data_IF_609960252017
#
_entry.id   IF_609960252017
#
_cell.length_a   1.000
_cell.length_b   1.000
_cell.length_c   1.000
_cell.angle_alpha   90.00
_cell.angle_beta   90.00
_cell.angle_gamma   90.00
#
_symmetry.space_group_name_H-M   'P 1'
#
loop_
_entity.id
_entity.type
_entity.pdbx_description
1 polymer ?
#
# COMPACT_ATOMS: atom_id res chain seq x y z
N UNK A 1 13.43 -23.48 -18.42
CA UNK A 1 11.77 -23.37 -18.46
C UNK A 1 11.68 -23.28 -19.59
N UNK A 2 10.45 -23.43 -20.23
CA UNK A 2 9.90 -23.24 -22.02
C UNK A 2 9.54 -21.63 -21.73
N UNK A 3 9.87 -21.34 -22.88
CA UNK A 3 9.16 -19.71 -23.19
C UNK A 3 7.93 -19.19 -22.80
N UNK A 4 7.07 -20.38 -22.96
CA UNK A 4 5.48 -19.98 -22.62
C UNK A 4 5.47 -20.15 -20.83
N UNK A 5 5.82 -20.88 -20.48
CA UNK A 5 6.09 -21.14 -18.85
C UNK A 5 7.15 -20.09 -18.24
N UNK A 6 8.03 -19.26 -18.50
CA UNK A 6 8.22 -18.14 -18.56
C UNK A 6 7.14 -16.92 -18.09
N UNK A 7 6.50 -16.76 -19.66
CA UNK A 7 5.06 -15.79 -19.44
C UNK A 7 4.38 -16.01 -18.63
N UNK A 8 3.78 -17.70 -18.47
CA UNK A 8 2.58 -17.57 -17.48
C UNK A 8 3.28 -17.27 -15.61
N UNK A 9 4.60 -17.65 -15.76
CA UNK A 9 5.14 -17.54 -14.15
C UNK A 9 5.27 -15.62 -14.10
N UNK A 10 5.91 -15.49 -14.66
CA UNK A 10 5.80 -13.34 -14.65
C UNK A 10 4.24 -13.35 -14.78
N UNK A 11 3.69 -13.63 -15.90
CA UNK A 11 2.12 -12.87 -15.34
C UNK A 11 1.49 -13.03 -14.26
N UNK A 12 1.39 -14.43 -13.35
CA UNK A 12 0.95 -14.64 -12.03
C UNK A 12 1.60 -13.90 -11.35
N UNK A 13 2.70 -13.67 -11.17
CA UNK A 13 3.38 -13.07 -9.98
C UNK A 13 3.47 -11.07 -10.28
N UNK A 14 2.88 -11.01 -11.37
CA UNK A 14 2.59 -9.32 -11.52
C UNK A 14 0.88 -9.72 -11.00
N UNK A 15 -0.18 -9.77 -11.26
CA UNK A 15 -0.85 -10.55 -10.52
C UNK A 15 -1.17 -10.31 -9.09
N UNK A 16 -0.19 -11.11 -8.51
CA UNK A 16 -0.42 -11.36 -7.01
C UNK A 16 0.14 -10.12 -6.41
N UNK A 17 1.33 -9.70 -7.27
CA UNK A 17 1.79 -8.08 -6.66
C UNK A 17 1.09 -7.33 -6.71
N UNK A 18 -0.12 -7.24 -7.26
CA UNK A 18 -1.23 -5.90 -7.74
C UNK A 18 -2.08 -5.55 -6.49
N UNK A 19 -1.66 -4.27 -6.31
CA UNK A 19 -2.10 -3.56 -5.22
C UNK A 19 -3.69 -3.14 -5.70
N UNK A 20 -4.10 -3.78 -7.04
CA UNK A 20 -5.88 -3.37 -7.49
C UNK A 20 -6.47 -4.86 -7.35
N UNK A 21 -7.83 -4.62 -7.00
CA UNK A 21 -8.54 -5.93 -7.28
C UNK A 21 -8.63 -6.42 -9.00
N UNK A 22 -8.93 -7.07 -8.89
CA UNK A 22 -8.62 -8.09 -10.52
C UNK A 22 -10.01 -7.10 -11.58
N UNK A 23 -11.12 -6.65 -10.82
CA UNK A 23 -11.87 -5.11 -11.90
C UNK A 23 -10.79 -4.12 -12.21
N UNK A 24 -10.09 -3.84 -11.18
CA UNK A 24 -9.75 -2.37 -11.67
C UNK A 24 -8.03 -2.28 -11.70
N UNK A 25 -7.52 -3.55 -12.69
CA UNK A 25 -6.16 -3.66 -13.37
C UNK A 25 -6.01 -3.20 -14.56
N UNK A 26 -5.42 -2.29 -14.88
CA UNK A 26 -5.11 -1.75 -16.29
C UNK A 26 -4.41 -3.11 -17.21
N UNK A 27 -5.26 -3.26 -18.24
CA UNK A 27 -5.10 -4.08 -19.14
C UNK A 27 -3.63 -3.68 -20.27
N UNK A 28 -3.38 -2.45 -20.24
CA UNK A 28 -1.68 -2.63 -20.79
C UNK A 28 -0.80 -3.40 -20.59
N UNK A 29 -0.79 -3.21 -19.02
CA UNK A 29 0.57 -4.25 -18.81
C UNK A 29 0.69 -5.44 -19.15
N UNK A 30 -0.40 -6.47 -18.73
CA UNK A 30 -0.04 -7.77 -19.56
C UNK A 30 -0.04 -7.69 -21.13
N UNK A 31 -0.46 -6.39 -21.85
CA UNK A 31 -0.15 -6.56 -23.49
C UNK A 31 1.15 -6.63 -23.59
N UNK A 32 1.58 -4.84 -22.71
CA UNK A 32 2.86 -4.94 -22.86
C UNK A 32 3.89 -6.02 -22.43
N UNK A 33 3.82 -6.95 -21.66
CA UNK A 33 4.44 -8.39 -21.08
C UNK A 33 4.18 -8.80 -22.47
N UNK A 34 3.30 -9.11 -23.11
CA UNK A 34 3.30 -9.91 -24.46
C UNK A 34 3.93 -9.48 -25.77
N UNK A 35 4.25 -8.09 -25.55
CA UNK A 35 4.70 -7.71 -26.45
C UNK A 35 6.43 -7.89 -26.40
N UNK A 36 6.55 -8.12 -25.28
CA UNK A 36 8.38 -8.19 -24.62
C UNK A 36 8.48 -9.78 -25.26
N UNK A 37 7.67 -10.77 -24.77
CA UNK A 37 7.70 -12.11 -24.71
C UNK A 37 7.37 -12.61 -26.57
N UNK A 38 6.82 -11.92 -26.92
CA UNK A 38 6.50 -11.81 -28.67
C UNK A 38 8.12 -11.79 -29.27
N UNK A 39 8.57 -10.66 -28.90
CA UNK A 39 10.18 -10.07 -29.51
C UNK A 39 11.32 -11.41 -29.08
N UNK A 40 11.04 -11.40 -28.24
CA UNK A 40 11.89 -12.60 -27.49
C UNK A 40 11.28 -14.04 -28.02
N UNK A 41 10.53 -14.04 -28.93
CA UNK A 41 10.34 -15.16 -29.41
C UNK A 41 11.16 -15.42 -31.16
N UNK A 42 11.51 -14.61 -31.29
CA UNK A 42 12.32 -14.14 -32.41
C UNK A 42 13.44 -14.14 -32.29
N UNK A 43 14.51 -14.29 -31.18
CA UNK A 43 15.56 -15.06 -30.82
C UNK A 43 15.77 -16.26 -30.67
N UNK A 44 16.60 -17.17 -31.82
CA UNK A 44 17.04 -18.18 -31.58
C UNK A 44 17.06 -18.90 -30.54
N UNK A 45 16.61 -20.24 -30.19
CA UNK A 45 16.65 -20.67 -28.96
C UNK A 45 17.84 -21.09 -28.60
N UNK A 46 19.15 -21.37 -29.13
CA UNK A 46 20.25 -21.66 -29.22
C UNK A 46 20.99 -20.42 -28.92
N UNK A 47 20.39 -19.47 -29.24
CA UNK A 47 21.59 -18.19 -29.38
C UNK A 47 21.66 -17.96 -27.42
N UNK A 48 22.88 -17.28 -27.47
CA UNK A 48 23.37 -16.88 -25.74
C UNK A 48 22.41 -16.04 -25.30
N UNK A 49 21.71 -14.83 -26.28
CA UNK A 49 20.78 -13.91 -26.08
C UNK A 49 19.49 -14.61 -25.68
N UNK A 50 19.02 -15.43 -26.07
CA UNK A 50 17.70 -16.29 -25.66
C UNK A 50 18.10 -16.67 -24.04
N UNK A 51 18.97 -17.64 -23.60
CA UNK A 51 19.65 -17.59 -22.06
C UNK A 51 19.96 -16.86 -21.91
N UNK A 52 20.29 -15.87 -21.82
CA UNK A 52 20.14 -14.67 -21.32
C UNK A 52 18.81 -13.54 -20.81
N UNK A 53 17.81 -13.54 -21.51
CA UNK A 53 16.46 -13.56 -21.22
C UNK A 53 15.90 -14.33 -20.45
N UNK A 54 15.65 -15.55 -20.83
CA UNK A 54 15.35 -16.71 -19.77
C UNK A 54 15.83 -16.55 -18.21
N UNK A 55 16.92 -16.33 -18.00
CA UNK A 55 17.72 -16.05 -16.50
C UNK A 55 17.14 -14.74 -16.08
N UNK A 56 17.41 -13.60 -16.92
CA UNK A 56 16.36 -12.29 -16.09
C UNK A 56 15.11 -12.31 -16.03
N UNK A 57 14.37 -13.20 -16.54
CA UNK A 57 12.89 -13.49 -16.48
C UNK A 57 12.73 -14.26 -15.38
N UNK A 58 13.67 -15.48 -14.77
CA UNK A 58 13.34 -15.96 -13.76
C UNK A 58 13.88 -15.49 -12.57
N UNK A 59 15.27 -14.68 -12.52
CA UNK A 59 15.30 -13.51 -11.63
C UNK A 59 14.45 -12.55 -11.36
N UNK A 60 13.59 -11.95 -12.19
CA UNK A 60 12.40 -10.87 -12.27
C UNK A 60 11.54 -11.70 -11.10
N UNK A 61 11.00 -13.21 -11.32
CA UNK A 61 10.47 -13.91 -11.11
C UNK A 61 10.66 -14.25 -9.23
N UNK A 62 11.61 -14.46 -9.32
CA UNK A 62 12.38 -14.87 -8.26
C UNK A 62 12.23 -13.74 -7.10
N UNK A 63 12.67 -12.19 -7.91
CA UNK A 63 12.55 -10.70 -6.97
C UNK A 63 11.05 -10.36 -6.72
N UNK A 64 9.75 -10.38 -7.54
CA UNK A 64 8.74 -10.29 -7.50
C UNK A 64 7.87 -11.23 -6.69
N UNK A 65 8.38 -12.69 -6.15
CA UNK A 65 8.01 -13.06 -5.52
C UNK A 65 8.88 -13.05 -3.84
N UNK A 66 9.62 -12.70 -3.47
CA UNK A 66 10.45 -12.28 -2.61
C UNK A 66 9.98 -10.87 -2.15
N UNK A 67 9.30 -9.87 -2.92
CA UNK A 67 8.81 -8.32 -2.64
C UNK A 67 7.76 -8.47 -1.70
N UNK A 68 6.49 -9.38 -2.94
CA UNK A 68 5.73 -10.32 -1.52
C UNK A 68 5.58 -10.46 -0.34
N UNK A 69 6.53 -11.47 -0.22
CA UNK A 69 7.08 -12.16 1.06
C UNK A 69 7.21 -11.29 2.53
N UNK A 70 8.32 -10.41 1.73
CA UNK A 70 8.88 -9.21 2.19
C UNK A 70 7.93 -8.06 2.69
N UNK A 71 6.63 -7.62 1.74
CA UNK A 71 5.64 -6.99 2.38
C UNK A 71 4.87 -7.37 3.66
N UNK A 72 4.49 -9.04 3.23
CA UNK A 72 3.66 -9.73 4.47
C UNK A 72 4.80 -9.76 5.60
N UNK A 73 6.34 -9.89 5.40
CA UNK A 73 6.84 -9.72 7.04
C UNK A 73 6.88 -8.74 7.32
N UNK A 74 6.89 -7.26 6.67
CA UNK A 74 6.87 -5.71 7.35
C UNK A 74 5.67 -5.45 7.88
N UNK A 75 4.39 -6.27 7.22
CA UNK A 75 3.23 -5.93 7.56
C UNK A 75 3.25 -6.73 9.23
N UNK A 76 3.97 -7.68 9.58
CA UNK A 76 3.15 -8.80 10.58
C UNK A 76 4.51 -8.42 11.72
N UNK A 77 5.46 -7.76 11.19
CA UNK A 77 6.84 -7.52 12.34
C UNK A 77 6.93 -6.59 12.35
N UNK A 78 6.79 -5.16 11.56
CA UNK A 78 6.88 -3.38 11.69
C UNK A 78 5.48 -3.16 11.32
N UNK A 79 4.13 -3.04 12.00
CA UNK A 79 3.37 -2.76 11.76
C UNK A 79 3.44 -0.76 11.58
N UNK A 80 4.52 -0.59 12.35
CA UNK A 80 4.45 1.18 12.39
C UNK A 80 5.44 1.57 11.04
N UNK A 81 5.67 0.84 10.36
CA UNK A 81 6.71 1.54 8.60
C UNK A 81 5.91 2.17 7.97
N UNK A 82 4.21 1.84 8.17
CA UNK A 82 3.53 2.90 7.47
C UNK A 82 3.16 4.15 8.03
N UNK A 83 3.54 4.16 9.28
CA UNK A 83 2.82 5.35 10.18
C UNK A 83 3.71 6.81 10.23
N UNK A 84 3.22 8.07 10.19
CA UNK A 84 3.58 8.83 10.26
C UNK A 84 3.84 9.08 11.80
N UNK A 85 4.99 9.87 11.59
CA UNK A 85 6.02 10.12 12.99
C UNK A 85 4.64 10.63 14.42
N UNK A 86 3.62 10.93 13.88
CA UNK A 86 2.91 11.57 14.86
C UNK A 86 1.67 10.77 14.79
N UNK A 87 1.08 9.78 14.66
CA UNK A 87 0.75 8.49 14.89
C UNK A 87 1.41 7.72 15.49
N UNK A 88 2.87 7.57 15.25
CA UNK A 88 3.65 6.89 16.06
C UNK A 88 3.68 7.34 17.55
N UNK A 89 3.63 8.43 17.54
CA UNK A 89 3.89 9.24 19.12
C UNK A 89 2.54 8.83 19.98
N UNK A 90 1.84 8.97 19.03
CA UNK A 90 0.58 8.52 19.56
C UNK A 90 -0.37 7.38 20.04
N UNK A 91 0.29 6.25 19.26
CA UNK A 91 0.20 5.29 19.55
C UNK A 91 0.94 4.49 20.44
N UNK A 92 2.81 4.97 20.90
CA UNK A 92 3.44 5.40 21.64
C UNK A 92 3.04 5.37 23.15
N UNK A 93 2.09 6.97 23.24
CA UNK A 93 1.11 7.17 24.60
C UNK A 93 0.64 6.46 24.65
N UNK A 94 -0.84 5.48 23.81
CA UNK A 94 -1.35 4.65 24.27
C UNK A 94 -0.94 3.60 24.82
N UNK A 95 0.22 3.14 24.31
CA UNK A 95 1.23 2.11 25.22
C UNK A 95 1.34 1.42 26.79
N UNK A 96 1.37 3.17 27.39
CA UNK A 96 2.18 3.95 28.38
C UNK A 96 0.53 4.02 28.75
N UNK A 97 -0.38 3.79 28.52
CA UNK A 97 -1.86 4.37 29.48
C UNK A 97 -1.75 6.09 29.19
N UNK A 98 -1.59 6.48 28.32
CA UNK A 98 -1.39 8.36 28.25
C UNK A 98 -2.30 8.50 26.87
N UNK A 99 -2.65 9.51 26.80
CA UNK A 99 -3.06 10.30 25.34
C UNK A 99 -1.85 11.11 24.96
N UNK A 100 -1.08 11.35 23.71
CA UNK A 100 -0.53 12.29 23.21
C UNK A 100 -1.09 13.85 23.13
N UNK A 101 -0.41 14.89 23.66
CA UNK A 101 -0.98 16.00 23.70
C UNK A 101 -1.06 16.26 22.18
N UNK A 102 -1.92 17.52 22.35
CA UNK A 102 -1.77 18.42 20.99
C UNK A 102 -0.84 18.93 20.42
N UNK A 103 -0.67 19.22 18.98
CA UNK A 103 0.87 19.49 18.74
C UNK A 103 0.73 21.24 18.43
N UNK A 104 2.03 21.73 19.23
CA UNK A 104 1.86 22.86 19.32
C UNK A 104 2.10 23.86 18.21
N UNK A 105 0.88 24.99 18.44
CA UNK A 105 0.75 26.12 17.40
C UNK A 105 1.51 27.18 17.50
N UNK A 106 2.21 27.55 16.91
CA UNK A 106 2.90 28.68 17.06
C UNK A 106 2.02 30.07 16.86
N UNK A 107 1.48 31.28 18.15
CA UNK A 107 1.06 31.96 18.40
C UNK A 107 -0.27 31.90 19.16
N UNK A 108 -0.35 30.51 19.53
CA UNK A 108 -1.68 30.32 20.73
C UNK A 108 -1.40 29.82 21.69
N UNK A 109 -1.17 30.77 22.99
CA UNK A 109 -0.73 30.52 23.93
C UNK A 109 -1.58 29.51 24.49
N UNK A 110 -0.81 28.29 25.58
CA UNK A 110 -1.20 27.22 25.80
C UNK A 110 -1.83 27.15 27.86
N UNK A 111 -3.43 28.00 26.91
CA UNK A 111 -4.29 27.66 28.45
C UNK A 111 -5.11 26.57 28.15
N UNK A 112 -5.46 26.27 29.78
CA UNK A 112 -6.31 25.16 29.89
C UNK A 112 -7.52 25.68 29.15
N UNK A 113 -7.73 27.14 29.26
CA UNK A 113 -8.94 27.54 29.26
C UNK A 113 -9.44 27.19 27.07
N UNK A 114 -8.49 27.37 26.51
CA UNK A 114 -8.81 27.17 24.98
C UNK A 114 -8.65 25.77 24.45
N UNK A 115 -8.31 24.62 25.36
CA UNK A 115 -8.49 23.13 25.47
C UNK A 115 -9.71 22.75 26.09
N UNK A 116 -10.75 23.78 26.64
CA UNK A 116 -11.61 23.39 27.36
C UNK A 116 -12.52 23.75 26.24
N UNK A 117 -12.45 24.95 25.83
CA UNK A 117 -13.49 25.87 24.89
C UNK A 117 -13.61 24.87 22.78
N UNK A 118 -12.38 23.99 22.71
CA UNK A 118 -11.88 23.44 21.42
C UNK A 118 -13.35 21.87 21.97
N UNK A 119 -13.00 21.37 22.81
CA UNK A 119 -13.70 19.84 23.50
C UNK A 119 -15.10 20.51 23.75
N UNK A 120 -15.80 22.02 23.69
CA UNK A 120 -17.02 22.13 24.00
C UNK A 120 -17.62 22.34 22.51
N UNK A 121 -17.09 22.95 21.80
CA UNK A 121 -17.45 22.78 20.33
C UNK A 121 -17.47 21.52 19.73
N UNK A 122 -16.36 20.63 19.61
CA UNK A 122 -16.15 19.16 19.06
C UNK A 122 -17.71 18.73 20.00
N UNK A 123 -17.77 18.85 20.83
CA UNK A 123 -19.37 18.08 21.57
C UNK A 123 -20.43 18.44 20.87
N UNK A 124 -20.55 19.50 20.48
CA UNK A 124 -22.01 20.44 20.18
C UNK A 124 -21.60 20.43 18.46
N UNK A 125 -20.67 19.85 17.87
CA UNK A 125 -21.06 19.40 16.53
C UNK A 125 -21.03 18.45 16.04
N UNK A 126 -21.01 16.80 16.99
CA UNK A 126 -21.53 15.35 16.91
C UNK A 126 -22.87 15.41 17.57
N UNK A 127 -23.21 16.34 17.79
CA UNK A 127 -25.07 16.39 18.39
C UNK A 127 -25.61 16.91 17.43
N UNK A 128 -25.68 17.81 16.41
CA UNK A 128 -25.93 18.22 15.96
C UNK A 128 -26.10 17.04 13.99
N UNK A 129 -25.11 16.05 13.89
CA UNK A 129 -24.81 15.29 13.25
C UNK A 129 -26.03 14.29 13.46
N UNK A 130 -25.96 13.94 14.71
CA UNK A 130 -27.32 12.75 15.22
C UNK A 130 -28.75 13.42 14.48
N UNK A 131 -29.07 14.48 14.79
CA UNK A 131 -30.44 14.60 15.01
C UNK A 131 -30.49 15.22 13.26
N UNK A 132 -29.40 15.78 12.32
CA UNK A 132 -29.65 15.67 11.23
C UNK A 132 -29.86 13.95 10.25
N UNK A 133 -29.22 12.99 10.88
CA UNK A 133 -29.34 11.75 10.74
C UNK A 133 -30.81 11.19 10.71
N UNK A 134 -31.57 11.34 11.62
CA UNK A 134 -32.76 11.13 12.09
C UNK A 134 -34.09 11.78 11.13
N UNK A 135 -33.76 13.10 10.62
CA UNK A 135 -34.70 13.45 10.19
C UNK A 135 -34.51 13.64 8.51
N UNK A 136 -33.60 12.50 7.89
CA UNK A 136 -33.60 12.54 6.84
C UNK A 136 -34.07 11.27 6.15
N UNK A 137 -34.55 10.22 6.99
CA UNK A 137 -35.30 8.98 6.70
C UNK A 137 -36.38 8.49 6.39
N UNK A 138 -37.30 9.75 5.63
CA UNK A 138 -38.78 9.24 4.54
C UNK A 138 -38.05 9.47 3.02
#
# INVERSE_FOLDING_TARGET
MSLPSLYRSTLRQFVANSIHPRAKRSPTIPAHLRLIFDSARAIPAESPEAAAFARQVDDMVVFLRAHRIHKELVERYNPTSGMTNDERSRKSAKMVGLDYPEPFEEGVAPTMEGARAKKLKEAGEQGQGSLQTMFNSE
#
